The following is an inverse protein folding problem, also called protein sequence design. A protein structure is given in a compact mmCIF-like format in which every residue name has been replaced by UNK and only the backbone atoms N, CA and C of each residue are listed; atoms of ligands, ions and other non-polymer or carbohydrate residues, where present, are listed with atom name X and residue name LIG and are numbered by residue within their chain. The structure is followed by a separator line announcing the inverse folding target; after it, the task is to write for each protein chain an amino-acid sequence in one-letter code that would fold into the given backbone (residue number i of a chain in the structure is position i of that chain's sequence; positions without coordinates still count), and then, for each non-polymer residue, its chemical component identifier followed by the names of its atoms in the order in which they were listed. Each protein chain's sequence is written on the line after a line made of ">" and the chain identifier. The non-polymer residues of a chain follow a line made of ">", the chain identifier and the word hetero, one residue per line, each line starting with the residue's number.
data_IF_870282886546
#
_entry.id   IF_870282886546
#
_cell.length_a   1.000
_cell.length_b   1.000
_cell.length_c   1.000
_cell.angle_alpha   90.00
_cell.angle_beta   90.00
_cell.angle_gamma   90.00
#
_symmetry.space_group_name_H-M   'P 1'
#
loop_
_entity.id
_entity.type
_entity.pdbx_description
1 polymer ?
#
# COMPACT_ATOMS: atom_id res chain seq x y z
N UNK A 1 11.93 -2.79 -17.49
CA UNK A 1 10.61 -3.64 -17.37
C UNK A 1 9.03 -2.35 -17.27
N UNK A 2 8.20 -2.37 -17.60
CA UNK A 2 7.40 -1.22 -17.28
C UNK A 2 6.34 -2.13 -17.08
N UNK A 3 5.46 -2.43 -15.88
CA UNK A 3 4.43 -2.27 -15.93
C UNK A 3 3.15 -1.13 -15.67
N UNK A 4 1.82 -1.95 -15.61
CA UNK A 4 0.72 -1.42 -16.10
C UNK A 4 -0.07 -0.97 -15.07
N UNK A 5 -0.47 -0.08 -14.12
CA UNK A 5 -0.38 0.11 -12.79
C UNK A 5 -2.23 -0.27 -13.50
N UNK A 6 -3.46 -1.06 -12.69
CA UNK A 6 -4.71 -1.36 -13.24
C UNK A 6 -5.43 -0.42 -12.16
N UNK A 7 -4.59 0.06 -11.00
CA UNK A 7 -4.60 1.01 -9.78
C UNK A 7 -3.56 1.54 -9.06
N UNK A 8 -3.79 3.16 -9.25
CA UNK A 8 -2.89 3.77 -8.40
C UNK A 8 -3.76 4.65 -7.19
N UNK A 9 -2.64 4.49 -6.15
CA UNK A 9 -3.13 5.48 -5.34
C UNK A 9 -2.36 6.49 -4.83
N UNK A 10 -2.87 7.74 -5.15
CA UNK A 10 -2.51 9.08 -4.25
C UNK A 10 -2.21 8.99 -2.96
N UNK A 11 -1.91 8.76 -1.93
CA UNK A 11 -1.13 8.76 -0.50
C UNK A 11 -1.76 10.30 -0.37
N UNK A 12 -1.90 10.51 1.16
CA UNK A 12 -2.28 11.70 1.87
C UNK A 12 -0.89 11.87 2.51
N UNK A 13 -0.13 12.25 2.37
CA UNK A 13 0.65 11.80 3.66
C UNK A 13 1.26 13.71 3.12
N UNK A 14 1.43 14.39 4.71
CA UNK A 14 1.83 15.53 4.89
C UNK A 14 2.40 16.33 3.62
N UNK A 15 3.49 15.40 3.41
CA UNK A 15 4.53 15.96 2.13
C UNK A 15 4.20 15.26 0.87
N UNK A 16 3.90 14.43 0.72
CA UNK A 16 3.30 13.56 -0.45
C UNK A 16 2.14 13.72 -1.59
N UNK A 17 1.09 14.45 -0.56
CA UNK A 17 -0.34 14.53 -1.35
C UNK A 17 -0.10 16.20 -2.07
N UNK A 18 0.26 17.21 -1.37
CA UNK A 18 0.55 18.47 -1.93
C UNK A 18 1.97 18.32 -3.44
N UNK A 19 2.72 17.55 -2.83
CA UNK A 19 4.14 17.32 -4.26
C UNK A 19 3.50 16.86 -4.88
N UNK A 20 2.67 15.87 -4.83
CA UNK A 20 1.83 14.69 -5.90
C UNK A 20 1.07 16.06 -6.85
N UNK A 21 0.19 16.80 -5.52
CA UNK A 21 -0.61 17.81 -6.91
C UNK A 21 0.15 18.86 -7.70
N UNK A 22 1.11 19.23 -7.16
CA UNK A 22 2.09 19.73 -7.85
C UNK A 22 3.04 19.28 -8.63
N UNK A 23 3.34 18.25 -9.20
CA UNK A 23 3.57 17.62 -10.58
C UNK A 23 2.44 17.22 -10.87
N UNK A 24 1.45 16.75 -11.17
CA UNK A 24 0.11 16.31 -11.79
C UNK A 24 -0.18 17.63 -12.39
N UNK A 25 0.11 18.98 -11.79
CA UNK A 25 -0.26 20.27 -12.21
C UNK A 25 1.06 20.27 -13.43
N UNK A 26 2.57 20.08 -13.38
CA UNK A 26 3.56 20.28 -14.13
C UNK A 26 3.33 19.04 -15.50
N UNK A 27 2.84 17.54 -14.79
CA UNK A 27 2.17 16.96 -16.20
C UNK A 27 1.17 17.51 -17.07
N UNK A 28 0.71 18.54 -16.93
CA UNK A 28 -0.90 19.36 -17.36
C UNK A 28 -1.87 17.94 -17.48
N UNK A 29 -2.14 17.85 -16.55
CA UNK A 29 -2.68 16.59 -16.37
C UNK A 29 -4.38 16.99 -16.11
N UNK A 30 -4.88 16.68 -17.55
CA UNK A 30 -6.28 16.85 -17.44
C UNK A 30 -7.16 15.97 -16.97
N UNK A 31 -7.08 14.70 -16.86
CA UNK A 31 -7.70 13.39 -16.74
C UNK A 31 -7.08 12.44 -15.73
N UNK A 32 -7.39 11.52 -15.00
CA UNK A 32 -5.97 10.37 -14.81
C UNK A 32 -6.60 9.18 -15.85
N UNK A 33 -5.68 8.51 -16.32
CA UNK A 33 -5.96 7.38 -16.95
C UNK A 33 -5.88 6.15 -16.41
N UNK A 34 -5.16 6.09 -14.86
CA UNK A 34 -5.67 4.91 -13.99
C UNK A 34 -6.75 4.93 -13.81
N UNK A 35 -7.16 3.64 -13.51
CA UNK A 35 -8.60 3.19 -12.98
C UNK A 35 -9.31 3.51 -12.18
N UNK A 36 -8.13 3.72 -10.70
CA UNK A 36 -8.34 4.16 -9.19
C UNK A 36 -7.18 4.88 -9.07
N UNK A 37 -7.49 6.09 -8.76
CA UNK A 37 -7.19 7.49 -7.75
C UNK A 37 -7.63 7.41 -6.75
N UNK A 38 -6.90 7.38 -5.62
CA UNK A 38 -7.78 8.04 -4.54
C UNK A 38 -6.26 8.64 -3.52
N UNK A 39 -7.29 9.88 -3.05
CA UNK A 39 -6.45 10.87 -2.14
C UNK A 39 -7.66 10.82 -0.38
N UNK A 40 -6.49 11.07 0.71
CA UNK A 40 -6.95 11.25 1.57
C UNK A 40 -6.04 12.09 2.11
N UNK A 41 -6.41 12.17 3.63
CA UNK A 41 -6.06 13.78 4.26
C UNK A 41 -5.56 12.85 5.80
N UNK A 42 -5.34 11.30 5.93
CA UNK A 42 -5.43 10.76 7.19
C UNK A 42 -4.08 10.96 8.17
N UNK A 43 -2.62 12.03 7.40
CA UNK A 43 -1.71 12.25 8.31
C UNK A 43 -2.38 13.63 8.79
N UNK A 44 -3.25 14.62 8.41
CA UNK A 44 -3.08 15.85 8.78
C UNK A 44 -4.86 16.46 9.27
N UNK A 45 -5.89 15.36 9.45
CA UNK A 45 -6.61 15.15 9.85
C UNK A 45 -7.28 16.10 10.82
N UNK A 46 -6.15 15.55 12.05
CA UNK A 46 -6.34 15.69 13.47
C UNK A 46 -4.81 17.02 13.43
N UNK A 47 -4.98 17.80 14.25
CA UNK A 47 -4.26 19.01 14.40
C UNK A 47 -3.45 19.78 12.97
N UNK A 48 -4.08 20.30 12.02
CA UNK A 48 -3.70 20.48 10.93
C UNK A 48 -3.03 22.07 11.10
N UNK A 49 -2.18 21.95 10.17
CA UNK A 49 -1.16 23.60 10.61
C UNK A 49 -2.51 24.40 9.41
N UNK A 50 -2.34 25.80 9.61
CA UNK A 50 -2.86 26.84 7.90
C UNK A 50 -2.83 26.36 6.70
N UNK A 51 -1.28 25.61 6.42
CA UNK A 51 -1.10 25.21 4.82
C UNK A 51 -2.04 23.92 4.71
N UNK A 52 -2.25 22.98 5.70
CA UNK A 52 -2.87 21.92 5.30
C UNK A 52 -3.98 22.47 5.15
N UNK A 53 -4.98 23.39 5.94
CA UNK A 53 -6.24 23.69 5.76
C UNK A 53 -6.42 24.15 4.43
N UNK A 54 -5.74 25.01 4.08
CA UNK A 54 -6.10 24.93 2.39
C UNK A 54 -5.68 24.25 1.28
N UNK A 55 -4.91 22.68 1.27
CA UNK A 55 -4.93 21.48 0.97
C UNK A 55 -6.18 20.68 1.18
N UNK A 56 -6.66 20.91 2.08
CA UNK A 56 -7.83 20.14 2.66
C UNK A 56 -8.95 20.93 1.91
N UNK A 57 -9.17 21.95 1.48
CA UNK A 57 -9.93 22.67 0.36
C UNK A 57 -9.54 22.65 -1.01
N UNK A 58 -8.72 22.39 -0.90
CA UNK A 58 -8.57 22.62 -2.69
C UNK A 58 -8.41 21.40 -3.04
N UNK A 59 -7.48 20.57 -2.57
CA UNK A 59 -7.06 19.20 -2.81
C UNK A 59 -8.07 18.02 -3.76
N UNK A 60 -9.17 17.97 -2.84
CA UNK A 60 -10.52 17.22 -3.08
C UNK A 60 -11.36 17.54 -4.34
N UNK A 61 -11.39 18.99 -4.74
CA UNK A 61 -11.92 19.38 -6.20
C UNK A 61 -11.17 19.20 -7.14
N UNK A 62 -9.40 19.28 -6.79
CA UNK A 62 -8.73 19.21 -7.63
C UNK A 62 -8.29 17.90 -8.45
N UNK A 63 -8.38 16.63 -7.16
CA UNK A 63 -8.37 14.96 -7.59
C UNK A 63 -10.09 14.27 -8.44
N UNK A 64 -10.81 15.29 -7.92
CA UNK A 64 -12.29 14.93 -8.13
C UNK A 64 -12.44 15.15 -9.48
N UNK A 65 -12.29 16.19 -9.78
CA UNK A 65 -12.13 17.05 -11.19
C UNK A 65 -11.32 16.54 -12.26
N UNK A 66 -10.37 15.45 -12.05
CA UNK A 66 -9.81 14.26 -12.58
C UNK A 66 -10.16 12.81 -12.92
N UNK A 67 -11.13 12.39 -12.13
CA UNK A 67 -11.83 11.37 -12.27
C UNK A 67 -11.28 10.46 -10.92
N UNK A 68 -10.43 11.27 -10.26
CA UNK A 68 -10.82 10.02 -8.57
C UNK A 68 -11.32 10.64 -7.59
N UNK A 69 -10.95 9.58 -6.66
CA UNK A 69 -11.81 9.70 -5.34
C UNK A 69 -11.04 10.28 -4.61
N UNK A 70 -11.62 11.03 -4.05
CA UNK A 70 -11.47 12.03 -2.81
C UNK A 70 -12.10 12.18 -1.48
N UNK A 71 -11.28 11.58 -0.77
CA UNK A 71 -11.40 11.73 0.95
C UNK A 71 -11.60 12.94 1.70
N UNK A 72 -12.49 13.30 2.50
CA UNK A 72 -12.61 14.49 3.23
C UNK A 72 -11.55 14.08 4.49
N UNK A 73 -11.19 15.17 5.23
CA UNK A 73 -10.38 15.53 6.21
C UNK A 73 -11.36 14.43 7.27
N UNK A 74 -11.20 13.52 8.11
CA UNK A 74 -11.70 13.07 9.03
C UNK A 74 -13.00 11.50 8.25
N UNK A 75 -13.11 11.22 6.86
CA UNK A 75 -13.11 10.21 6.37
C UNK A 75 -12.54 8.42 6.54
N UNK A 76 -11.06 8.72 7.61
CA UNK A 76 -10.20 8.15 7.79
C UNK A 76 -9.48 7.36 6.99
N UNK A 77 -8.42 6.63 7.01
CA UNK A 77 -7.57 6.17 6.75
C UNK A 77 -7.28 5.57 5.37
N UNK A 78 -6.64 6.15 4.29
CA UNK A 78 -6.86 5.43 3.31
C UNK A 78 -6.89 4.23 2.49
N UNK A 79 -5.56 3.64 3.49
CA UNK A 79 -5.73 2.23 3.44
C UNK A 79 -6.59 1.22 4.26
N UNK A 80 -7.80 1.64 4.54
CA UNK A 80 -8.35 0.72 5.10
C UNK A 80 -9.91 0.79 4.15
N UNK A 81 -9.76 2.07 3.36
CA UNK A 81 -10.06 2.64 2.11
C UNK A 81 -9.89 1.23 1.14
N UNK A 82 -8.71 1.33 0.57
CA UNK A 82 -8.51 0.95 -0.54
C UNK A 82 -8.51 -0.79 -0.48
N UNK A 83 -7.93 -1.64 1.02
CA UNK A 83 -8.15 -2.65 1.26
C UNK A 83 -9.39 -3.39 1.14
N UNK A 84 -10.18 -2.77 0.27
CA UNK A 84 -11.66 -3.32 0.56
C UNK A 84 -12.09 -2.89 -1.10
N UNK A 85 -11.27 -2.20 -1.26
CA UNK A 85 -12.05 -1.42 -2.87
C UNK A 85 -10.80 -2.50 -4.16
N UNK A 86 -9.43 -2.98 -3.67
CA UNK A 86 -8.74 -3.25 -4.72
C UNK A 86 -8.96 -4.58 -5.01
N UNK A 87 -8.85 -5.23 -6.20
CA UNK A 87 -9.09 -6.11 -6.47
C UNK A 87 -7.69 -7.16 -7.05
N UNK A 88 -8.22 -8.56 -7.38
CA UNK A 88 -6.73 -9.23 -7.71
C UNK A 88 -6.64 -8.95 -8.84
N UNK A 89 -5.15 -9.35 -9.21
CA UNK A 89 -4.59 -9.49 -10.63
C UNK A 89 -4.47 -7.43 -10.82
N UNK A 90 -4.41 -6.80 -9.75
CA UNK A 90 -4.31 -5.16 -10.03
C UNK A 90 -2.98 -4.99 -9.61
N UNK A 91 -2.17 -4.13 -10.16
CA UNK A 91 -0.73 -3.49 -9.84
C UNK A 91 -1.40 -2.00 -9.11
N UNK A 92 -0.67 -1.65 -8.12
CA UNK A 92 -0.74 -0.29 -7.59
C UNK A 92 0.40 0.18 -6.81
N UNK A 93 0.27 1.66 -7.32
CA UNK A 93 1.58 2.59 -6.19
C UNK A 93 0.60 3.63 -5.45
N UNK A 94 1.49 4.00 -4.47
CA UNK A 94 1.14 5.20 -3.60
C UNK A 94 2.23 5.97 -2.61
N UNK A 95 1.91 6.93 -2.53
CA UNK A 95 2.97 7.37 -1.85
C UNK A 95 3.20 7.22 -0.21
N UNK A 96 2.73 6.93 0.07
CA UNK A 96 2.83 5.99 1.69
C UNK A 96 3.72 4.84 1.41
N UNK A 97 4.53 4.67 2.36
CA UNK A 97 5.57 3.00 2.69
C UNK A 97 5.03 2.21 3.05
N UNK A 98 3.59 2.34 3.06
CA UNK A 98 2.67 1.35 4.02
C UNK A 98 1.61 0.31 2.58
N UNK A 99 1.93 1.28 1.56
CA UNK A 99 1.42 0.86 -0.09
C UNK A 99 1.48 -0.84 -0.33
N UNK A 100 1.18 -1.28 0.94
CA UNK A 100 1.15 -2.37 0.47
C UNK A 100 0.11 -3.87 1.27
N UNK A 101 -0.92 -4.05 0.26
CA UNK A 101 -2.15 -4.89 0.08
C UNK A 101 -2.34 -6.42 0.04
N UNK A 102 -2.90 -7.17 0.74
CA UNK A 102 -2.76 -8.13 0.06
C UNK A 102 -3.55 -8.92 -0.81
N UNK A 103 -4.13 -8.14 -1.87
CA UNK A 103 -5.03 -8.35 -2.85
C UNK A 103 -4.07 -7.26 -4.21
N UNK A 104 -3.94 -8.17 -5.38
CA UNK A 104 -2.87 -7.64 -5.96
C UNK A 104 -1.39 -7.61 -5.64
N UNK A 105 -0.61 -6.81 -6.16
CA UNK A 105 0.48 -6.18 -5.30
C UNK A 105 0.36 -4.32 -5.59
N UNK A 106 1.16 -4.24 -4.64
CA UNK A 106 1.40 -2.67 -4.27
C UNK A 106 2.84 -2.76 -4.17
N UNK A 107 3.32 -1.67 -4.61
CA UNK A 107 4.70 -0.50 -4.35
C UNK A 107 4.69 0.94 -3.80
N UNK A 108 5.25 1.10 -2.72
CA UNK A 108 5.26 2.37 -2.38
C UNK A 108 6.34 3.16 -3.56
N UNK A 109 5.59 4.25 -3.87
CA UNK A 109 6.80 5.53 -4.61
C UNK A 109 6.82 6.95 -4.35
N UNK A 110 7.62 7.71 -4.52
CA UNK A 110 8.00 8.53 -4.42
C UNK A 110 6.75 9.52 -5.12
N UNK A 111 6.35 10.79 -4.90
CA UNK A 111 5.12 11.89 -5.15
C UNK A 111 5.70 11.62 -7.21
N UNK A 112 6.52 12.04 -7.54
CA UNK A 112 6.70 11.95 -9.30
C UNK A 112 6.30 10.54 -9.97
N UNK A 113 6.72 9.73 -9.41
CA UNK A 113 6.28 8.01 -9.93
C UNK A 113 5.01 8.19 -9.84
N UNK A 114 4.33 8.13 -8.67
CA UNK A 114 2.90 8.32 -8.63
C UNK A 114 2.00 9.07 -9.22
N UNK A 115 2.21 10.54 -9.37
CA UNK A 115 1.48 11.34 -10.36
C UNK A 115 1.77 10.52 -11.52
N UNK A 116 2.73 10.22 -12.17
CA UNK A 116 3.16 10.07 -13.70
C UNK A 116 2.20 8.57 -14.00
N UNK A 117 2.03 7.55 -12.66
CA UNK A 117 1.13 6.28 -13.18
C UNK A 117 -0.30 6.85 -12.66
N UNK A 118 -0.82 8.15 -11.89
CA UNK A 118 -2.14 8.25 -11.98
C UNK A 118 -2.35 9.09 -13.50
N UNK A 119 -1.19 9.81 -13.80
CA UNK A 119 -1.75 10.32 -15.08
C UNK A 119 -1.69 9.68 -16.47
N UNK A 120 -0.83 8.68 -16.29
CA UNK A 120 -0.87 7.67 -17.69
C UNK A 120 -1.11 5.85 -17.54
N UNK A 121 -1.49 5.87 -16.58
CA UNK A 121 -1.94 4.68 -16.13
C UNK A 121 -1.02 3.59 -16.38
N UNK A 122 0.37 4.16 -16.09
CA UNK A 122 1.64 2.87 -16.21
C UNK A 122 2.90 3.89 -15.44
N UNK A 123 3.69 2.58 -14.99
CA UNK A 123 4.84 3.08 -14.50
C UNK A 123 6.05 2.38 -14.88
N UNK A 124 7.16 2.71 -14.66
CA UNK A 124 8.18 2.41 -14.93
C UNK A 124 8.59 1.04 -13.36
N UNK A 125 8.78 -0.39 -13.89
CA UNK A 125 9.17 -1.05 -12.28
C UNK A 125 10.53 -1.60 -12.86
N UNK A 126 11.35 -2.07 -12.29
CA UNK A 126 12.79 -3.21 -11.87
C UNK A 126 11.94 -3.99 -11.26
N UNK A 127 11.39 -5.22 -11.60
CA UNK A 127 10.94 -6.37 -10.57
C UNK A 127 11.41 -6.74 -9.97
N UNK A 128 11.21 -6.57 -8.31
CA UNK A 128 12.60 -7.59 -7.37
C UNK A 128 12.35 -8.34 -7.61
N UNK A 129 13.58 -9.07 -7.00
CA UNK A 129 13.54 -10.44 -6.36
C UNK A 129 12.32 -10.95 -5.27
N UNK A 130 11.63 -11.91 -4.96
CA UNK A 130 11.12 -12.37 -3.70
C UNK A 130 11.66 -13.19 -2.68
N UNK A 131 11.17 -12.83 -1.55
CA UNK A 131 11.27 -14.09 -0.68
C UNK A 131 10.11 -14.56 0.34
N UNK A 132 10.00 -16.08 0.25
CA UNK A 132 8.98 -16.88 0.94
C UNK A 132 9.00 -17.02 2.15
N UNK A 133 8.14 -16.68 2.56
CA UNK A 133 7.72 -16.92 4.38
C UNK A 133 6.62 -17.97 4.36
N UNK A 134 6.97 -19.21 4.54
CA UNK A 134 5.56 -20.38 4.55
C UNK A 134 5.24 -20.50 6.03
N UNK A 135 4.21 -20.41 6.43
CA UNK A 135 3.69 -20.75 7.78
C UNK A 135 3.55 -22.34 7.42
N UNK A 136 3.91 -23.07 8.77
CA UNK A 136 2.78 -24.52 8.68
C UNK A 136 2.20 -24.44 9.99
N UNK A 137 1.49 -25.65 9.84
CA UNK A 137 0.94 -26.15 10.68
C UNK A 137 -0.32 -24.90 11.34
N UNK A 138 -1.05 -25.14 12.50
CA UNK A 138 -2.20 -24.28 12.99
C UNK A 138 -1.93 -23.38 14.02
N UNK A 139 -2.88 -22.21 14.12
CA UNK A 139 -2.67 -21.42 15.12
C UNK A 139 -2.61 -22.01 16.29
N UNK A 140 -2.08 -21.70 17.41
CA UNK A 140 -2.29 -22.20 18.89
C UNK A 140 -2.86 -21.64 19.16
N UNK A 141 -4.26 -22.07 20.20
CA UNK A 141 -4.91 -20.65 21.12
C UNK A 141 -4.14 -19.69 22.06
N UNK A 142 -4.26 -18.40 21.96
CA UNK A 142 -4.31 -17.50 22.40
C UNK A 142 -3.16 -16.52 20.97
N UNK A 143 -2.71 -17.55 20.37
CA UNK A 143 -2.11 -16.80 19.38
C UNK A 143 -2.78 -15.28 18.58
N UNK A 144 -2.12 -14.47 18.17
CA UNK A 144 -3.17 -13.51 17.67
C UNK A 144 -2.14 -13.25 16.40
N UNK A 145 -2.73 -12.52 15.59
CA UNK A 145 -2.39 -12.32 14.19
C UNK A 145 -0.60 -11.36 14.08
N UNK A 146 -1.07 -10.70 15.53
CA UNK A 146 -0.07 -9.37 15.93
C UNK A 146 1.94 -10.38 16.50
N UNK A 147 1.61 -11.27 16.39
CA UNK A 147 2.25 -12.92 16.62
C UNK A 147 3.21 -13.16 15.69
N UNK A 148 2.04 -13.57 14.71
CA UNK A 148 2.64 -13.63 13.53
C UNK A 148 3.72 -12.32 12.94
N UNK A 149 3.20 -11.37 12.90
CA UNK A 149 3.55 -10.12 12.33
C UNK A 149 5.06 -9.90 12.85
N UNK A 150 5.04 -10.12 14.17
CA UNK A 150 6.47 -9.96 15.05
C UNK A 150 7.64 -11.59 14.77
N UNK A 151 6.41 -12.50 14.47
CA UNK A 151 7.42 -14.27 14.85
C UNK A 151 8.38 -13.80 13.46
N UNK A 152 7.77 -13.11 12.20
CA UNK A 152 8.59 -13.43 11.14
C UNK A 152 10.18 -12.90 11.08
N UNK A 153 9.93 -11.71 11.48
CA UNK A 153 11.81 -10.80 11.72
C UNK A 153 12.22 -11.94 12.91
N UNK A 154 11.61 -12.36 14.04
CA UNK A 154 12.53 -13.07 14.97
C UNK A 154 12.91 -14.10 14.45
N UNK A 155 11.90 -15.29 13.80
CA UNK A 155 13.09 -15.96 13.02
C UNK A 155 14.07 -15.75 12.40
N UNK A 156 13.92 -14.94 11.54
CA UNK A 156 14.97 -14.28 10.12
C UNK A 156 16.26 -13.82 11.11
N UNK A 157 15.80 -13.38 12.57
CA UNK A 157 17.08 -13.22 13.21
C UNK A 157 17.58 -14.17 14.05
N UNK A 158 17.26 -15.39 14.63
CA UNK A 158 17.16 -16.51 15.06
C UNK A 158 17.93 -17.48 14.02
N UNK A 159 17.72 -17.32 12.60
CA UNK A 159 18.68 -18.16 11.42
C UNK A 159 19.47 -17.46 10.56
N UNK A 160 20.01 -15.70 11.55
CA UNK A 160 21.04 -15.36 10.71
C UNK A 160 20.99 -14.04 9.70
N UNK A 161 19.58 -14.29 9.22
CA UNK A 161 19.29 -13.94 8.28
C UNK A 161 18.73 -12.24 8.32
N UNK A 162 18.51 -11.94 9.36
CA UNK A 162 18.54 -10.29 9.91
C UNK A 162 18.83 -9.98 11.06
N UNK A 163 20.06 -8.64 11.06
CA UNK A 163 20.53 -8.28 12.21
C UNK A 163 19.69 -7.04 12.82
N UNK A 164 19.60 -7.04 13.84
CA UNK A 164 19.19 -6.09 14.81
C UNK A 164 20.56 -4.63 14.90
N UNK A 165 22.01 -5.50 14.79
CA UNK A 165 23.30 -4.31 15.07
C UNK A 165 23.45 -3.63 13.90
N UNK A 166 23.69 -2.03 13.99
CA UNK A 166 24.11 -1.37 12.87
C UNK A 166 24.82 -1.96 12.22
N UNK A 167 25.77 -2.43 12.32
CA UNK A 167 27.43 -2.96 11.44
C UNK A 167 27.28 -4.37 10.99
N UNK A 168 27.50 -4.32 9.78
CA UNK A 168 27.84 -5.54 9.33
C UNK A 168 25.93 -5.61 9.03
N UNK A 169 25.36 -5.00 8.76
CA UNK A 169 23.48 -5.04 9.01
C UNK A 169 23.30 -6.00 7.69
N UNK A 170 22.66 -7.26 8.12
CA UNK A 170 21.89 -8.20 7.08
C UNK A 170 20.41 -7.78 7.24
N UNK A 171 19.81 -8.01 5.97
CA UNK A 171 18.41 -8.09 6.20
C UNK A 171 17.72 -8.84 4.61
N UNK A 172 17.57 -9.94 4.96
CA UNK A 172 16.93 -10.80 3.83
C UNK A 172 15.84 -10.01 2.89
N UNK A 173 15.18 -9.16 4.03
CA UNK A 173 13.78 -8.57 2.98
C UNK A 173 13.98 -7.88 2.47
N UNK A 174 14.89 -6.63 2.79
CA UNK A 174 15.22 -5.36 2.01
C UNK A 174 15.29 -5.26 0.46
N UNK A 175 14.52 -4.87 0.06
CA UNK A 175 14.51 -4.47 -1.51
C UNK A 175 13.64 -5.77 -2.10
N UNK A 176 13.05 -6.60 -1.43
CA UNK A 176 12.29 -7.98 -1.55
C UNK A 176 10.94 -7.61 -1.45
N UNK A 177 9.99 -8.24 -2.74
CA UNK A 177 8.86 -9.10 -2.25
C UNK A 177 8.52 -10.21 -1.47
N UNK A 178 8.50 -9.61 0.20
CA UNK A 178 7.51 -10.71 0.65
C UNK A 178 6.39 -11.29 0.30
N UNK A 179 6.54 -12.86 -0.23
CA UNK A 179 4.92 -13.60 -0.49
C UNK A 179 5.03 -14.58 0.89
N UNK A 180 3.93 -14.42 1.15
CA UNK A 180 2.91 -15.08 2.47
C UNK A 180 2.26 -16.55 2.03
N UNK A 181 2.72 -17.53 2.77
CA UNK A 181 1.69 -18.58 2.44
C UNK A 181 1.29 -19.32 3.57
N UNK A 182 0.26 -20.01 3.67
CA UNK A 182 0.03 -21.08 4.72
C UNK A 182 -0.73 -20.60 5.86
N UNK A 183 -1.75 -19.55 5.51
CA UNK A 183 -2.82 -19.16 5.83
C UNK A 183 -3.89 -18.84 5.45
N UNK A 184 -4.63 -20.40 5.13
CA UNK A 184 -6.12 -20.28 4.09
C UNK A 184 -7.26 -19.55 4.83
N UNK A 185 -7.10 -19.28 6.21
CA UNK A 185 -8.79 -18.35 6.33
C UNK A 185 -8.46 -17.41 7.01
N UNK A 186 -7.28 -16.49 6.73
CA UNK A 186 -7.51 -15.07 6.97
C UNK A 186 -8.69 -14.09 6.27
N UNK A 187 -9.33 -13.30 7.32
CA UNK A 187 -9.71 -12.27 6.19
C UNK A 187 -9.40 -11.09 6.07
N UNK A 188 -10.00 -10.30 5.08
CA UNK A 188 -8.84 -9.32 4.36
C UNK A 188 -8.36 -8.49 5.19
N UNK A 189 -8.42 -7.74 5.95
CA UNK A 189 -8.09 -7.11 7.16
C UNK A 189 -6.63 -7.43 8.12
N UNK A 190 -7.13 -8.66 8.55
CA UNK A 190 -5.94 -9.87 8.60
C UNK A 190 -4.88 -9.97 7.52
N UNK A 191 -4.94 -10.61 6.63
CA UNK A 191 -4.41 -10.37 5.68
C UNK A 191 -3.41 -9.07 5.62
N UNK A 192 -3.92 -8.18 5.28
CA UNK A 192 -3.79 -6.51 5.01
C UNK A 192 -2.52 -6.51 6.30
N UNK A 193 -2.81 -6.63 7.88
CA UNK A 193 -1.97 -6.72 8.52
C UNK A 193 -0.64 -7.13 8.31
N UNK A 194 -0.73 -8.13 7.60
CA UNK A 194 0.63 -9.38 7.59
C UNK A 194 1.19 -8.00 6.31
N UNK A 195 0.80 -7.89 5.26
CA UNK A 195 1.16 -7.38 4.00
C UNK A 195 1.55 -5.71 4.57
N UNK A 196 0.97 -5.25 5.37
CA UNK A 196 1.61 -3.90 5.93
C UNK A 196 2.78 -3.89 6.89
N UNK A 197 2.67 -5.18 7.49
CA UNK A 197 3.98 -4.66 8.42
C UNK A 197 5.27 -5.28 7.76
N UNK A 198 4.66 -5.44 6.29
CA UNK A 198 6.23 -5.77 5.70
C UNK A 198 6.97 -4.51 5.00
N UNK A 199 6.79 -3.49 5.38
CA UNK A 199 6.95 -1.68 5.24
C UNK A 199 8.30 -1.51 6.43
N UNK A 200 7.77 -2.17 7.51
CA UNK A 200 9.12 -2.10 8.98
C UNK A 200 9.76 -3.00 8.65
N UNK A 201 10.14 -3.59 7.15
CA UNK A 201 11.15 -4.83 6.95
C UNK A 201 11.65 -4.42 6.01
N UNK A 202 11.80 -3.40 5.16
CA UNK A 202 12.06 -2.52 4.18
C UNK A 202 11.87 -3.54 2.62
N UNK A 203 10.86 -4.17 2.99
CA UNK A 203 10.53 -4.97 1.50
C UNK A 203 10.05 -3.89 0.99
N UNK A 204 10.50 -4.56 -0.74
CA UNK A 204 9.86 -3.59 -1.85
C UNK A 204 8.11 -3.76 -1.82
N UNK A 205 7.36 -4.63 -1.53
CA UNK A 205 6.16 -4.73 -1.93
C UNK A 205 6.26 -6.16 -0.75
N UNK A 206 4.29 -7.06 -1.18
CA UNK A 206 4.13 -8.01 -0.32
C UNK A 206 2.91 -8.82 -1.24
N UNK A 207 2.66 -9.82 -0.78
CA UNK A 207 1.84 -10.45 -1.73
C UNK A 207 1.09 -11.57 -0.63
N UNK A 208 0.32 -12.16 -0.50
CA UNK A 208 -0.62 -13.30 0.46
C UNK A 208 -0.89 -14.38 -0.39
N UNK A 209 -0.62 -15.63 -0.06
CA UNK A 209 -1.33 -16.78 -1.20
C UNK A 209 -2.85 -16.76 0.06
N UNK A 210 -3.87 -16.40 0.01
CA UNK A 210 -5.08 -17.16 1.06
C UNK A 210 -5.95 -17.61 -0.68
N UNK A 211 -6.53 -19.19 0.36
CA UNK A 211 -7.33 -19.75 -0.32
C UNK A 211 -8.87 -19.45 -0.61
N UNK A 212 -9.16 -18.24 0.10
CA UNK A 212 -10.52 -17.56 0.41
C UNK A 212 -10.52 -16.36 0.13
N UNK A 213 -11.08 -15.89 -1.03
CA UNK A 213 -11.62 -14.79 -1.89
C UNK A 213 -13.26 -15.10 -2.03
N UNK A 214 -13.62 -15.71 -1.14
CA UNK A 214 -15.24 -16.19 -0.73
C UNK A 214 -15.55 -14.94 -0.13
N UNK A 215 -15.13 -13.80 0.31
CA UNK A 215 -15.87 -12.91 0.84
C UNK A 215 -16.09 -11.68 0.35
N UNK A 216 -15.10 -11.39 -1.23
CA UNK A 216 -15.48 -10.81 -2.22
C UNK A 216 -16.96 -10.35 -2.69
N UNK A 217 -17.67 -10.00 -1.17
CA UNK A 217 -18.99 -9.52 -2.26
C UNK A 217 -18.51 -8.17 -2.77
N UNK A 218 -18.83 -8.27 -4.09
CA UNK A 218 -19.09 -6.55 -4.77
C UNK A 218 -20.08 -5.82 -4.40
N UNK A 219 -20.53 -4.97 -3.65
CA UNK A 219 -21.41 -4.37 -3.56
C UNK A 219 -22.14 -4.36 -5.32
N UNK A 220 -23.12 -4.45 -5.55
CA UNK A 220 -24.32 -4.83 -6.97
C UNK A 220 -24.36 -3.31 -6.47
N UNK A 221 -24.37 -2.81 -7.62
CA UNK A 221 -25.11 -1.87 -7.80
C UNK A 221 -26.62 -2.14 -7.91
N UNK A 222 -27.60 -1.80 -7.05
CA UNK A 222 -28.94 -1.72 -6.99
C UNK A 222 -29.15 0.05 -7.78
#
# INVERSE_FOLDING_TARGET
>A
MTCEPIMTTVGSQDTTGPMTRDELKELACLGFTADLVMQSFCHTAAYPKPVDLLTHKELPDFISQRGGVALKPGDGIIHSWLNRMLLPDTVGTGGDSHTRFPLGISFPGGSGIVAFAAAIGSMPLNMPESVLVKFKGELLPGITLRDLVNAIPLFAIKKGLLTVEKENKKNIFNGKIMEIEGLPNLKLEQAFELTDATAERSCAGSTILSVSYTHLTLPTRG
#
